data_IF_785084768210
#
_entry.id   IF_785084768210
#
_cell.length_a   1.000
_cell.length_b   1.000
_cell.length_c   1.000
_cell.angle_alpha   90.00
_cell.angle_beta   90.00
_cell.angle_gamma   90.00
#
_symmetry.space_group_name_H-M   'P 1'
#
loop_
_entity.id
_entity.type
_entity.pdbx_description
1 polymer ?
#
# COMPACT_ATOMS: atom_id res chain seq x y z
N UNK A 1 18.00 7.28 3.51
CA UNK A 1 17.22 6.21 2.48
C UNK A 1 16.41 7.43 1.57
N UNK A 2 15.86 6.66 0.47
CA UNK A 2 15.09 7.94 -0.51
C UNK A 2 13.85 7.59 0.56
N UNK A 3 12.88 9.05 0.93
CA UNK A 3 11.70 9.10 1.50
C UNK A 3 11.06 7.87 0.76
N UNK A 4 10.91 8.18 -0.57
CA UNK A 4 9.71 7.36 -0.94
C UNK A 4 9.81 5.50 -0.81
N UNK A 5 11.37 5.67 -0.98
CA UNK A 5 11.64 4.05 -0.92
C UNK A 5 11.33 3.87 0.73
N UNK A 6 11.13 4.39 1.99
CA UNK A 6 10.73 4.36 3.50
C UNK A 6 9.15 4.29 3.14
N UNK A 7 8.92 4.99 2.88
CA UNK A 7 6.93 5.31 2.63
C UNK A 7 6.65 3.77 2.06
N UNK A 8 7.48 3.57 1.11
CA UNK A 8 6.76 2.22 0.31
C UNK A 8 7.17 1.02 1.37
N UNK A 9 7.99 0.71 1.95
CA UNK A 9 8.23 -0.32 2.69
C UNK A 9 7.18 -0.53 3.82
N UNK A 10 6.87 0.95 4.31
CA UNK A 10 5.61 0.58 5.50
C UNK A 10 4.36 0.54 4.74
N UNK A 11 4.19 0.98 3.64
CA UNK A 11 2.94 0.67 3.13
C UNK A 11 2.69 -0.56 2.31
N UNK A 12 3.54 -1.70 1.83
CA UNK A 12 3.52 -2.88 1.99
C UNK A 12 3.25 -3.87 3.46
N UNK A 13 4.18 -3.27 4.34
CA UNK A 13 3.94 -3.76 5.42
C UNK A 13 2.68 -3.94 6.45
N UNK A 14 2.06 -2.65 5.75
CA UNK A 14 0.51 -2.38 6.21
C UNK A 14 -0.89 -3.31 5.39
N UNK A 15 -0.38 -2.96 4.12
CA UNK A 15 -1.29 -4.31 3.19
C UNK A 15 -1.20 -5.44 3.94
N UNK A 16 0.29 -5.72 4.20
CA UNK A 16 0.56 -7.15 4.68
C UNK A 16 -0.58 -7.32 5.51
N UNK A 17 -0.16 -6.77 6.69
CA UNK A 17 -0.68 -6.58 7.77
C UNK A 17 -2.28 -6.61 7.62
N UNK A 18 -3.21 -5.89 6.58
CA UNK A 18 -4.94 -6.07 6.56
C UNK A 18 -4.76 -7.27 5.66
N UNK A 19 -3.95 -8.06 5.19
CA UNK A 19 -4.30 -9.26 4.10
C UNK A 19 -4.09 -10.25 5.25
N UNK A 20 -3.28 -10.45 6.50
CA UNK A 20 -2.88 -10.90 7.71
C UNK A 20 -4.20 -11.36 8.56
N UNK A 21 -4.85 -9.75 8.89
CA UNK A 21 -6.02 -9.16 10.04
C UNK A 21 -7.20 -10.06 9.02
N UNK A 22 -7.58 -9.88 8.05
CA UNK A 22 -8.39 -10.58 7.04
C UNK A 22 -8.61 -11.94 7.13
N UNK A 23 -7.28 -13.11 7.06
CA UNK A 23 -7.18 -14.15 7.18
C UNK A 23 -7.39 -14.28 8.03
N UNK A 24 -6.96 -13.86 9.38
CA UNK A 24 -7.59 -14.16 10.70
C UNK A 24 -8.21 -14.03 10.76
N UNK A 25 -9.67 -13.18 10.41
CA UNK A 25 -11.38 -12.61 10.86
C UNK A 25 -12.19 -14.21 10.10
N UNK A 26 -11.29 -14.30 8.97
CA UNK A 26 -12.01 -15.27 8.24
C UNK A 26 -12.07 -16.72 8.93
N UNK A 27 -10.99 -16.96 9.68
CA UNK A 27 -10.59 -18.37 10.23
C UNK A 27 -11.28 -18.15 11.28
N UNK A 28 -11.41 -17.12 12.40
CA UNK A 28 -12.41 -17.20 13.29
C UNK A 28 -13.28 -17.37 12.79
N UNK A 29 -14.19 -16.43 11.95
CA UNK A 29 -15.56 -16.98 11.57
C UNK A 29 -15.98 -18.01 11.38
N UNK A 30 -14.74 -19.01 10.72
CA UNK A 30 -15.10 -20.59 10.47
C UNK A 30 -15.37 -21.15 11.62
N UNK A 31 -14.68 -21.00 12.78
CA UNK A 31 -14.56 -21.86 14.13
C UNK A 31 -16.36 -21.40 14.78
N UNK A 32 -16.74 -20.04 14.18
CA UNK A 32 -17.78 -19.95 15.49
C UNK A 32 -19.26 -20.11 14.64
N UNK A 33 -18.96 -20.56 13.14
CA UNK A 33 -19.86 -21.37 12.18
C UNK A 33 -20.38 -19.94 11.48
N UNK A 34 -19.92 -18.90 11.63
CA UNK A 34 -21.12 -17.35 10.75
C UNK A 34 -20.01 -17.28 9.51
N UNK A 35 -20.86 -16.60 8.69
CA UNK A 35 -20.89 -16.68 7.30
C UNK A 35 -19.96 -15.43 7.68
N UNK A 36 -19.03 -15.65 6.09
CA UNK A 36 -17.98 -14.36 6.18
C UNK A 36 -19.02 -13.25 5.01
N UNK A 37 -19.88 -12.31 5.51
CA UNK A 37 -19.78 -11.03 4.45
C UNK A 37 -18.57 -10.01 4.39
N UNK A 38 -18.11 -9.24 5.38
CA UNK A 38 -17.29 -8.16 4.84
C UNK A 38 -16.22 -8.31 5.98
N UNK A 39 -14.58 -7.86 5.63
CA UNK A 39 -13.62 -7.63 6.72
C UNK A 39 -14.44 -6.24 7.44
N UNK A 40 -13.95 -6.23 8.82
CA UNK A 40 -14.30 -5.57 9.55
C UNK A 40 -13.84 -4.02 9.35
N UNK A 41 -14.13 -2.81 9.44
CA UNK A 41 -13.93 -1.76 9.10
C UNK A 41 -12.86 -1.03 9.33
N UNK A 42 -12.10 -1.36 10.39
CA UNK A 42 -10.71 -0.86 10.66
C UNK A 42 -9.81 -1.70 9.86
N UNK A 43 -10.35 -3.25 9.31
CA UNK A 43 -8.97 -3.29 7.95
C UNK A 43 -9.21 -2.50 6.71
N UNK A 44 -10.33 -2.32 6.46
CA UNK A 44 -10.77 -1.83 5.20
C UNK A 44 -9.86 -0.70 4.66
N UNK A 45 -10.35 0.42 6.21
CA UNK A 45 -9.53 1.52 6.27
C UNK A 45 -7.71 1.41 6.25
N UNK A 46 -7.21 0.34 6.96
CA UNK A 46 -5.78 -0.12 6.35
C UNK A 46 -5.26 -0.41 5.19
N UNK A 47 -6.04 -1.07 4.58
CA UNK A 47 -5.89 -1.50 3.48
C UNK A 47 -5.54 0.04 2.23
N UNK A 48 -7.00 0.87 2.74
CA UNK A 48 -7.04 1.67 1.61
C UNK A 48 -5.80 2.93 2.39
N UNK A 49 -5.26 2.95 3.58
CA UNK A 49 -4.04 3.99 3.97
C UNK A 49 -2.87 2.92 3.40
N UNK A 50 -2.50 1.94 3.14
CA UNK A 50 -1.47 0.72 2.37
C UNK A 50 -1.32 1.21 1.24
N UNK A 51 -2.63 1.08 0.43
CA UNK A 51 -2.58 1.27 -0.81
C UNK A 51 -2.31 2.28 -1.23
N UNK A 52 -2.83 3.60 -0.71
CA UNK A 52 -2.38 5.08 -0.73
C UNK A 52 -0.60 5.74 -0.86
N UNK A 53 -0.38 4.88 -0.01
CA UNK A 53 1.19 4.97 0.65
C UNK A 53 2.20 4.43 -0.35
N UNK A 54 1.80 3.11 -0.66
CA UNK A 54 2.65 2.44 -1.78
C UNK A 54 2.08 2.89 -3.51
N UNK A 55 1.13 3.86 -3.94
CA UNK A 55 0.99 4.71 -4.97
C UNK A 55 1.71 5.78 -4.57
N UNK A 56 1.74 6.64 -3.58
CA UNK A 56 2.13 7.47 -3.34
C UNK A 56 4.01 7.55 -3.68
N UNK A 57 4.43 6.30 -2.95
CA UNK A 57 5.81 5.93 -3.14
C UNK A 57 6.72 5.28 -4.35
N UNK A 58 5.83 4.45 -4.68
CA UNK A 58 5.66 4.16 -6.60
C UNK A 58 5.65 5.61 -7.29
N UNK A 59 5.21 6.82 -7.12
CA UNK A 59 5.25 7.99 -7.97
C UNK A 59 6.49 8.74 -7.74
N UNK A 60 6.74 8.66 -6.66
CA UNK A 60 8.15 9.57 -6.18
C UNK A 60 9.18 8.96 -5.79
N UNK A 61 9.30 7.51 -5.79
CA UNK A 61 10.27 6.43 -6.00
C UNK A 61 11.15 6.72 -7.49
N UNK A 62 10.68 6.60 -8.56
CA UNK A 62 11.32 6.70 -10.21
C UNK A 62 11.85 8.03 -10.09
N UNK A 63 13.08 8.40 -10.44
CA UNK A 63 13.70 9.48 -10.88
C UNK A 63 13.33 10.65 -11.45
N UNK A 64 14.06 11.91 -11.92
CA UNK A 64 13.57 12.40 -12.90
C UNK A 64 13.35 12.39 -13.91
N UNK A 65 12.41 12.77 -14.65
CA UNK A 65 11.76 12.67 -16.22
C UNK A 65 13.25 13.30 -17.14
N UNK A 66 13.98 12.25 -17.37
CA UNK A 66 15.04 12.93 -18.55
C UNK A 66 14.15 13.38 -19.15
N UNK A 67 15.20 14.67 -20.23
CA UNK A 67 14.65 15.63 -21.36
C UNK A 67 15.08 14.96 -22.25
N UNK A 68 14.36 14.74 -23.92
CA UNK A 68 14.74 14.07 -24.76
C UNK A 68 15.23 14.60 -25.73
N UNK A 69 15.39 16.04 -25.39
CA UNK A 69 15.34 17.38 -26.23
C UNK A 69 17.37 17.67 -25.65
N UNK A 70 17.82 18.09 -26.92
CA UNK A 70 19.67 17.60 -26.18
C UNK A 70 20.14 19.44 -26.55
N UNK A 71 19.19 20.30 -26.26
CA UNK A 71 19.84 21.59 -25.76
C UNK A 71 18.71 22.26 -24.45
N UNK A 72 17.73 21.20 -23.91
CA UNK A 72 16.99 21.63 -22.93
C UNK A 72 17.14 21.63 -21.53
N UNK A 73 18.61 21.79 -21.34
CA UNK A 73 19.55 22.08 -19.85
C UNK A 73 19.68 23.76 -19.56
N UNK A 74 19.51 24.73 -20.85
CA UNK A 74 19.51 26.57 -20.71
C UNK A 74 17.90 26.80 -21.27
N UNK A 75 17.27 27.01 -19.85
CA UNK A 75 16.53 28.20 -19.50
C UNK A 75 16.36 28.29 -18.18
#
# INVERSE_FOLDING_TARGET
MNLGFVVGVFGVLILSHAAYSTIQYRGLLKIMEEEFSRPPMNVILELIIGLALCMWAALTFPGKFLSIHPDSDEN
#
